data_IF_574919056490
#
_entry.id   IF_574919056490
#
_cell.length_a   1.000
_cell.length_b   1.000
_cell.length_c   1.000
_cell.angle_alpha   90.00
_cell.angle_beta   90.00
_cell.angle_gamma   90.00
#
_symmetry.space_group_name_H-M   'P 1'
#
loop_
_entity.id
_entity.type
_entity.pdbx_description
1 polymer ?
#
# COMPACT_ATOMS: atom_id res chain seq x y z
N UNK A 1 18.98 -25.46 -1.66
CA UNK A 1 18.27 -24.22 -1.60
C UNK A 1 16.85 -23.77 -1.41
N UNK A 2 16.17 -23.68 -0.43
CA UNK A 2 14.61 -23.74 -0.32
C UNK A 2 13.96 -22.77 -1.56
N UNK A 3 12.59 -22.85 -2.27
CA UNK A 3 12.13 -22.16 -3.05
C UNK A 3 11.92 -20.71 -2.35
N UNK A 4 11.68 -20.77 -1.07
CA UNK A 4 11.35 -19.25 -0.34
C UNK A 4 12.71 -18.74 -0.57
N UNK A 5 13.47 -19.32 -0.21
CA UNK A 5 15.08 -18.54 -0.64
C UNK A 5 14.96 -17.64 -1.64
N UNK A 6 15.12 -18.57 -2.50
CA UNK A 6 15.13 -18.23 -3.87
C UNK A 6 13.88 -17.04 -4.41
N UNK A 7 12.86 -16.96 -3.93
CA UNK A 7 12.12 -15.49 -4.02
C UNK A 7 12.22 -14.89 -2.97
N UNK A 8 12.89 -14.66 -2.08
CA UNK A 8 12.81 -14.03 -1.00
C UNK A 8 13.29 -12.14 -1.40
N UNK A 9 14.25 -12.39 -2.55
CA UNK A 9 14.58 -11.07 -3.31
C UNK A 9 13.31 -10.54 -4.10
N UNK A 10 12.75 -10.92 -4.87
CA UNK A 10 11.73 -10.84 -5.41
C UNK A 10 10.39 -10.48 -4.49
N UNK A 11 10.44 -11.20 -3.60
CA UNK A 11 9.60 -10.16 -2.52
C UNK A 11 9.45 -9.10 -2.16
N UNK A 12 10.89 -9.37 -1.62
CA UNK A 12 10.90 -7.51 -0.44
C UNK A 12 10.89 -6.37 -2.09
N UNK A 13 11.19 -6.83 -3.69
CA UNK A 13 11.13 -5.33 -4.35
C UNK A 13 9.65 -5.44 -5.15
N UNK A 14 9.02 -6.22 -5.08
CA UNK A 14 7.50 -6.13 -5.03
C UNK A 14 6.48 -5.63 -3.95
N UNK A 15 7.09 -5.64 -2.62
CA UNK A 15 6.51 -5.14 -1.16
C UNK A 15 7.04 -4.02 -1.78
N UNK A 16 8.33 -3.41 -1.87
CA UNK A 16 9.09 -2.02 -2.51
C UNK A 16 7.93 -1.33 -3.29
N UNK A 17 7.98 -1.98 -4.41
CA UNK A 17 7.30 -1.27 -5.25
C UNK A 17 5.56 -1.06 -5.67
N UNK A 18 5.02 -1.71 -4.35
CA UNK A 18 3.51 -1.75 -3.93
C UNK A 18 3.77 -0.45 -3.21
N UNK A 19 4.65 -0.21 -2.35
CA UNK A 19 4.13 0.53 -1.25
C UNK A 19 4.70 2.23 -1.67
N UNK A 20 6.11 1.99 -2.71
CA UNK A 20 6.75 3.40 -2.90
C UNK A 20 5.46 4.65 -3.37
N UNK A 21 4.50 4.12 -4.52
CA UNK A 21 3.19 4.84 -4.66
C UNK A 21 2.10 5.52 -3.46
N UNK A 22 2.51 4.67 -3.13
CA UNK A 22 1.27 5.21 -1.60
C UNK A 22 2.56 6.47 -0.54
N UNK A 23 3.61 6.20 -0.66
CA UNK A 23 4.28 6.88 0.53
C UNK A 23 4.89 7.96 -0.40
N UNK A 24 5.26 7.86 -1.72
CA UNK A 24 5.33 9.36 -2.61
C UNK A 24 3.75 10.27 -2.46
N UNK A 25 2.62 9.45 -2.83
CA UNK A 25 1.49 10.00 -2.34
C UNK A 25 0.81 11.24 -1.58
N UNK A 26 1.72 10.43 -0.25
CA UNK A 26 1.65 10.39 1.26
C UNK A 26 2.53 12.03 1.16
N UNK A 27 3.54 11.63 0.91
CA UNK A 27 4.36 13.08 0.87
C UNK A 27 3.84 14.20 -0.06
N UNK A 28 3.59 14.46 -0.81
CA UNK A 28 3.21 15.36 -1.76
C UNK A 28 1.98 16.54 -1.20
N UNK A 29 0.94 15.49 -0.25
CA UNK A 29 0.03 15.75 0.37
C UNK A 29 0.31 17.46 0.86
N UNK A 30 -0.78 18.26 0.96
CA UNK A 30 -0.38 19.21 1.70
C UNK A 30 0.77 20.44 1.48
N UNK A 31 1.88 19.85 0.55
CA UNK A 31 2.99 20.91 -0.18
C UNK A 31 2.87 21.09 -1.58
N UNK A 32 1.64 20.30 -2.36
CA UNK A 32 1.52 20.67 -3.89
C UNK A 32 -0.01 20.62 -4.33
N UNK A 33 -0.51 20.02 -3.21
CA UNK A 33 -2.37 19.66 -3.88
C UNK A 33 -3.16 19.38 -2.48
N UNK A 34 -4.12 20.14 -2.04
CA UNK A 34 -5.21 19.72 -1.17
C UNK A 34 -6.02 18.68 -1.97
N UNK A 35 -5.77 17.42 -1.36
CA UNK A 35 -6.65 16.57 -1.61
C UNK A 35 -8.37 16.91 -2.29
N UNK A 36 -8.84 16.45 -2.89
CA UNK A 36 -10.15 17.13 -3.09
C UNK A 36 -10.98 16.84 -2.47
N UNK A 37 -10.81 15.56 -1.55
CA UNK A 37 -11.74 15.04 -0.27
C UNK A 37 -11.60 16.44 0.55
N UNK A 38 -10.23 16.97 0.72
CA UNK A 38 -10.20 17.99 1.98
C UNK A 38 -11.20 19.16 1.50
N UNK A 39 -10.98 19.37 -0.10
CA UNK A 39 -11.81 20.41 -0.59
C UNK A 39 -13.18 20.59 -0.52
N UNK A 40 -14.06 18.66 -0.94
CA UNK A 40 -15.31 19.10 -1.04
C UNK A 40 -15.69 18.52 0.75
N UNK A 41 -14.82 18.51 1.83
CA UNK A 41 -15.82 18.49 2.94
C UNK A 41 -15.21 20.33 3.60
N UNK A 42 -14.63 20.92 3.16
CA UNK A 42 -14.56 22.44 3.26
C UNK A 42 -15.92 23.13 2.49
N UNK A 43 -16.16 23.00 1.41
CA UNK A 43 -17.17 23.27 0.67
C UNK A 43 -18.85 23.14 1.79
N UNK A 44 -18.30 21.54 2.22
CA UNK A 44 -19.80 21.01 2.73
C UNK A 44 -19.58 21.58 3.99
N UNK A 45 -18.77 22.87 4.63
CA UNK A 45 -18.91 23.76 5.68
C UNK A 45 -18.29 22.69 6.78
N UNK A 46 -17.24 22.22 6.90
CA UNK A 46 -16.56 21.27 7.91
C UNK A 46 -15.59 22.22 8.21
N UNK A 47 -15.19 22.36 9.24
CA UNK A 47 -13.94 23.15 9.65
C UNK A 47 -12.97 22.61 9.11
N UNK A 48 -11.73 23.40 8.71
CA UNK A 48 -10.43 22.98 8.18
C UNK A 48 -9.70 21.96 8.50
N UNK A 49 -9.55 22.39 10.07
CA UNK A 49 -9.16 21.44 10.90
C UNK A 49 -9.62 19.76 10.82
N UNK A 50 -10.47 19.95 11.11
CA UNK A 50 -11.47 18.11 11.21
C UNK A 50 -10.93 17.31 9.85
N UNK A 51 -11.39 18.35 8.68
CA UNK A 51 -10.91 18.39 7.39
C UNK A 51 -10.03 17.62 7.27
N UNK A 52 -8.72 18.29 7.94
CA UNK A 52 -7.57 17.71 7.41
C UNK A 52 -7.02 16.54 8.19
N UNK A 53 -8.05 16.74 9.84
CA UNK A 53 -7.05 14.92 10.33
C UNK A 53 -8.08 13.93 10.19
N UNK A 54 -9.00 14.37 9.61
CA UNK A 54 -9.89 12.97 8.31
C UNK A 54 -8.91 12.61 7.82
N UNK A 55 -8.39 13.42 6.72
CA UNK A 55 -8.31 13.07 5.32
C UNK A 55 -6.45 12.40 5.80
N UNK A 56 -5.97 12.53 7.01
CA UNK A 56 -4.50 12.12 7.15
C UNK A 56 -5.04 10.68 7.50
N UNK A 57 -6.28 10.71 8.47
CA UNK A 57 -6.40 9.13 9.12
C UNK A 57 -6.77 8.15 7.89
N UNK A 58 -7.51 8.98 6.83
CA UNK A 58 -7.74 7.92 5.88
C UNK A 58 -6.77 7.88 4.98
N UNK A 59 -5.94 8.59 5.26
CA UNK A 59 -4.44 8.19 4.19
C UNK A 59 -3.43 7.43 5.02
N UNK A 60 -3.40 7.13 6.07
CA UNK A 60 -3.02 6.08 6.76
C UNK A 60 -3.62 4.41 6.85
N UNK A 61 -4.93 4.46 6.85
CA UNK A 61 -5.92 3.64 6.65
C UNK A 61 -5.84 2.70 5.31
N UNK A 62 -5.22 3.50 3.90
CA UNK A 62 -4.75 3.60 2.75
C UNK A 62 -3.40 2.91 2.28
N UNK A 63 -2.28 3.70 3.44
CA UNK A 63 -1.42 2.83 3.01
C UNK A 63 -1.30 1.72 3.44
N UNK A 64 -2.20 1.40 5.38
CA UNK A 64 -2.18 0.26 6.08
C UNK A 64 -2.82 -1.39 5.03
N UNK A 65 -4.00 -0.81 4.44
CA UNK A 65 -4.85 -1.70 3.29
C UNK A 65 -3.89 -1.94 2.52
N UNK A 66 -2.83 -0.80 1.61
CA UNK A 66 -2.34 -1.47 0.84
C UNK A 66 -0.67 -2.46 0.79
N UNK A 67 -0.52 -2.30 2.25
CA UNK A 67 0.21 -2.84 2.93
C UNK A 67 0.13 -4.62 2.94
N UNK A 68 -1.24 -4.57 3.64
CA UNK A 68 -2.11 -5.89 3.74
C UNK A 68 -2.13 -6.38 2.34
N UNK A 69 -2.96 -6.05 1.73
CA UNK A 69 -2.86 -6.38 0.47
C UNK A 69 -1.72 -6.94 -0.20
N UNK A 70 -0.45 -5.90 -0.74
CA UNK A 70 0.77 -6.56 -0.85
C UNK A 70 0.92 -7.59 -0.01
N UNK A 71 1.27 -7.71 1.03
CA UNK A 71 1.65 -9.09 1.95
C UNK A 71 0.75 -10.23 1.29
N UNK A 72 -0.71 -9.92 1.25
CA UNK A 72 -1.64 -11.15 1.34
C UNK A 72 -0.98 -11.87 0.15
N UNK A 73 -0.96 -10.80 -1.12
CA UNK A 73 -1.08 -10.87 -2.39
C UNK A 73 0.26 -11.96 -2.74
N UNK A 74 1.28 -11.47 -2.50
CA UNK A 74 2.96 -11.44 -2.40
C UNK A 74 2.79 -13.17 -1.36
N UNK A 75 2.25 -13.54 -0.16
CA UNK A 75 2.03 -14.39 0.02
C UNK A 75 1.44 -15.50 -0.12
N UNK A 76 0.45 -15.44 -0.75
CA UNK A 76 -0.76 -16.48 -1.79
C UNK A 76 0.06 -16.72 -2.84
N UNK A 77 0.40 -16.04 -3.74
CA UNK A 77 1.56 -16.19 -4.75
C UNK A 77 2.45 -17.92 -4.62
N UNK A 78 3.57 -16.51 -3.77
CA UNK A 78 3.82 -18.10 -3.42
C UNK A 78 3.56 -19.24 -2.47
N UNK A 79 2.81 -19.27 -2.49
CA UNK A 79 1.61 -20.61 -1.66
C UNK A 79 1.55 -21.29 -2.48
N UNK A 80 0.86 -20.65 -4.34
CA UNK A 80 -0.05 -21.04 -4.93
C UNK A 80 1.42 -21.36 -6.32
N UNK A 81 2.23 -21.03 -6.77
CA UNK A 81 3.10 -21.49 -7.28
C UNK A 81 4.05 -22.31 -7.14
N UNK A 82 4.29 -22.31 -5.53
CA UNK A 82 5.27 -23.54 -5.15
C UNK A 82 4.62 -24.49 -4.64
N UNK A 83 4.68 -25.72 -5.07
CA UNK A 83 3.85 -26.83 -4.39
C UNK A 83 4.91 -27.25 -3.30
N UNK A 84 4.35 -28.51 -2.73
CA UNK A 84 4.51 -29.34 -1.15
C UNK A 84 6.40 -29.48 -1.86
N UNK A 85 6.87 -30.11 -2.93
CA UNK A 85 8.18 -30.13 -3.83
C UNK A 85 8.96 -28.96 -3.58
N UNK A 86 8.46 -28.00 -3.27
CA UNK A 86 9.41 -26.90 -3.73
C UNK A 86 9.85 -26.13 -5.06
N UNK A 87 8.77 -27.24 -5.73
CA UNK A 87 9.26 -26.32 -7.34
C UNK A 87 8.24 -25.64 -8.13
N UNK A 88 8.29 -24.74 -8.68
CA UNK A 88 7.81 -23.88 -9.54
C UNK A 88 6.68 -24.68 -10.65
N UNK A 89 5.53 -24.57 -10.40
CA UNK A 89 4.72 -24.99 -11.23
C UNK A 89 4.06 -24.05 -12.28
N UNK A 90 4.67 -24.48 -13.16
CA UNK A 90 4.46 -23.85 -13.86
C UNK A 90 3.57 -24.36 -15.39
#
# INVERSE_FOLDING_TARGET
>A
ATGQQAVAGYRKDAIRAGLIPTLNSMMVVGLVTLPGIITGQLLSGIEPLDAASYQILIMFMLAFTNLIATLLITYGLTRQFFNQSEQLTI
#
